data_IF_398569040161
#
_entry.id   IF_398569040161
#
_cell.length_a   1.000
_cell.length_b   1.000
_cell.length_c   1.000
_cell.angle_alpha   90.00
_cell.angle_beta   90.00
_cell.angle_gamma   90.00
#
_symmetry.space_group_name_H-M   'P 1'
#
loop_
_entity.id
_entity.type
_entity.pdbx_description
1 polymer ?
#
# COMPACT_ATOMS: atom_id res chain seq x y z
N UNK A 1 34.83 -14.05 -3.66
CA UNK A 1 33.55 -15.21 -3.54
C UNK A 1 32.45 -14.00 -3.60
N UNK A 2 31.62 -14.56 -5.16
CA UNK A 2 30.31 -13.48 -5.13
C UNK A 2 29.05 -14.20 -4.14
N UNK A 3 28.91 -12.96 -3.63
CA UNK A 3 27.78 -13.22 -2.53
C UNK A 3 26.37 -13.56 -3.66
N UNK A 4 26.15 -14.86 -3.56
CA UNK A 4 25.05 -15.08 -4.39
C UNK A 4 23.84 -14.56 -3.51
N UNK A 5 22.94 -13.70 -3.94
CA UNK A 5 21.51 -13.16 -3.80
C UNK A 5 20.81 -14.80 -3.68
N UNK A 6 19.83 -14.54 -2.16
CA UNK A 6 19.04 -15.40 -1.68
C UNK A 6 18.27 -15.81 -2.61
N UNK A 7 17.65 -16.81 -2.40
CA UNK A 7 16.31 -17.20 -3.66
C UNK A 7 15.50 -16.45 -3.30
N UNK A 8 14.81 -16.11 -1.95
CA UNK A 8 13.91 -15.08 -1.53
C UNK A 8 14.20 -13.98 -1.82
N UNK A 9 15.28 -13.64 -1.92
CA UNK A 9 15.65 -11.74 -2.32
C UNK A 9 15.34 -12.00 -3.27
N UNK A 10 16.12 -13.09 -4.47
CA UNK A 10 15.96 -12.76 -6.16
C UNK A 10 13.88 -12.79 -6.36
N UNK A 11 13.22 -13.99 -5.30
CA UNK A 11 12.15 -13.44 -5.79
C UNK A 11 11.62 -12.70 -5.14
N UNK A 12 11.87 -11.35 -4.55
CA UNK A 12 11.05 -10.52 -3.67
C UNK A 12 11.68 -8.93 -4.76
N UNK A 13 12.84 -9.33 -5.43
CA UNK A 13 12.87 -8.41 -6.79
C UNK A 13 12.27 -8.72 -7.94
N UNK A 14 12.25 -9.87 -8.66
CA UNK A 14 11.33 -9.83 -9.88
C UNK A 14 9.98 -9.47 -9.59
N UNK A 15 9.40 -9.31 -8.08
CA UNK A 15 8.13 -9.10 -8.07
C UNK A 15 7.86 -7.26 -7.78
N UNK A 16 8.73 -7.23 -6.87
CA UNK A 16 8.56 -5.34 -7.02
C UNK A 16 9.42 -4.60 -8.40
N UNK A 17 10.45 -4.96 -8.71
CA UNK A 17 10.92 -4.51 -9.92
C UNK A 17 11.08 -4.54 -11.52
N UNK A 18 11.38 -3.85 -12.13
CA UNK A 18 11.02 -4.41 -13.63
C UNK A 18 12.21 -3.50 -14.15
N UNK A 19 13.06 -4.22 -15.20
CA UNK A 19 14.47 -3.35 -15.79
C UNK A 19 13.66 -2.34 -16.67
N UNK A 20 13.91 -1.70 -17.11
CA UNK A 20 13.46 -0.52 -18.29
C UNK A 20 15.10 -0.62 -19.18
N UNK A 21 15.79 -0.39 -18.85
CA UNK A 21 17.19 -0.23 -19.54
C UNK A 21 18.12 -0.19 -18.31
N UNK A 22 19.52 -0.68 -19.13
CA UNK A 22 20.43 -1.08 -18.02
C UNK A 22 21.23 -0.57 -16.66
N UNK A 23 20.71 1.10 -17.08
CA UNK A 23 20.50 2.05 -15.49
C UNK A 23 19.38 2.52 -15.13
N UNK A 24 18.63 1.85 -15.71
CA UNK A 24 16.93 2.27 -15.02
C UNK A 24 16.11 1.20 -14.67
N UNK A 25 15.90 1.37 -13.31
CA UNK A 25 14.66 -0.07 -12.58
C UNK A 25 13.51 0.60 -12.47
N UNK A 26 12.48 0.08 -12.93
CA UNK A 26 11.10 0.31 -12.20
C UNK A 26 10.68 -0.60 -11.08
N UNK A 27 9.94 0.57 -10.09
CA UNK A 27 9.35 0.11 -8.74
C UNK A 27 7.88 -0.13 -9.18
N UNK A 28 7.65 -1.26 -9.13
CA UNK A 28 5.62 -1.19 -8.93
C UNK A 28 5.22 -1.13 -7.52
N UNK A 29 4.64 0.02 -7.22
CA UNK A 29 3.90 0.31 -5.67
C UNK A 29 3.07 -1.18 -6.16
N UNK A 30 2.94 -1.63 -4.53
CA UNK A 30 1.91 -2.80 -4.84
C UNK A 30 0.72 -2.60 -3.44
N UNK A 31 0.02 -1.79 -3.33
CA UNK A 31 -0.82 -1.18 -2.70
C UNK A 31 -1.93 -2.22 -1.82
N UNK A 32 -1.48 -3.17 -0.66
CA UNK A 32 -2.88 -3.75 0.37
C UNK A 32 -3.68 -4.94 -0.75
N UNK A 33 -2.91 -5.22 -1.33
CA UNK A 33 -3.47 -6.82 -1.88
C UNK A 33 -4.06 -7.64 -0.75
N UNK A 34 -3.63 -7.89 0.37
CA UNK A 34 -4.34 -7.81 1.83
C UNK A 34 -5.43 -7.42 2.06
N UNK A 35 -5.39 -6.44 2.03
CA UNK A 35 -7.05 -5.18 2.38
C UNK A 35 -7.57 -5.64 1.47
N UNK A 36 -7.59 -5.89 0.12
CA UNK A 36 -8.59 -5.85 -1.06
C UNK A 36 -8.38 -8.14 -0.40
N UNK A 37 -7.98 -7.98 -0.39
CA UNK A 37 -8.23 -10.13 -0.28
C UNK A 37 -9.03 -10.28 1.15
N UNK A 38 -9.08 -9.89 2.31
CA UNK A 38 -9.63 -9.48 3.35
C UNK A 38 -11.15 -8.80 2.90
N UNK A 39 -10.96 -7.94 2.15
CA UNK A 39 -12.58 -7.54 1.87
C UNK A 39 -13.39 -8.39 0.84
N UNK A 40 -12.63 -9.08 -0.30
CA UNK A 40 -12.96 -10.08 -0.95
C UNK A 40 -13.51 -11.28 0.20
N UNK A 41 -12.78 -11.99 1.01
CA UNK A 41 -13.34 -13.22 1.87
C UNK A 41 -14.17 -12.52 2.77
N UNK A 42 -14.04 -11.32 3.08
CA UNK A 42 -15.42 -10.52 4.09
C UNK A 42 -16.73 -11.06 3.26
N UNK A 43 -16.91 -10.69 1.78
CA UNK A 43 -17.44 -10.61 0.84
C UNK A 43 -18.36 -11.98 0.52
N UNK A 44 -17.42 -12.96 0.15
CA UNK A 44 -17.73 -13.92 -0.47
C UNK A 44 -18.34 -14.58 0.75
N UNK A 45 -17.99 -14.67 2.53
CA UNK A 45 -18.67 -14.84 3.47
C UNK A 45 -20.14 -13.98 3.68
N UNK A 46 -20.02 -12.81 2.68
CA UNK A 46 -21.72 -12.03 2.86
C UNK A 46 -22.02 -12.72 1.82
N UNK A 47 -21.66 -12.76 0.78
CA UNK A 47 -22.47 -13.20 -0.31
C UNK A 47 -23.38 -14.88 0.33
N UNK A 48 -22.43 -15.81 1.14
CA UNK A 48 -22.96 -17.17 1.21
C UNK A 48 -24.33 -17.09 2.73
N UNK A 49 -23.92 -15.79 3.38
CA UNK A 49 -24.70 -15.61 4.46
C UNK A 49 -25.99 -15.38 3.91
N UNK A 50 -25.72 -14.29 2.62
CA UNK A 50 -26.69 -13.28 2.60
C UNK A 50 -27.61 -13.65 1.13
N UNK A 51 -27.23 -15.03 0.35
CA UNK A 51 -28.07 -15.53 -0.61
C UNK A 51 -28.06 -17.42 -0.27
N UNK A 52 -27.00 -17.51 0.31
CA UNK A 52 -26.74 -19.56 -0.13
C UNK A 52 -27.85 -19.68 1.17
N UNK A 53 -27.17 -19.29 2.61
CA UNK A 53 -27.65 -20.05 3.11
C UNK A 53 -29.06 -19.71 3.58
N UNK A 54 -29.97 -21.07 3.41
CA UNK A 54 -31.47 -20.60 3.59
C UNK A 54 -31.82 -20.01 4.97
N UNK A 55 -31.23 -19.29 5.59
CA UNK A 55 -31.81 -19.22 7.01
C UNK A 55 -31.41 -17.49 7.27
N UNK A 56 -31.21 -17.10 5.95
CA UNK A 56 -31.02 -15.39 6.08
C UNK A 56 -31.59 -14.87 4.55
N UNK A 57 -31.48 -16.03 3.29
CA UNK A 57 -31.42 -15.79 2.59
C UNK A 57 -33.46 -15.02 2.04
N UNK A 58 -34.17 -15.66 3.25
CA UNK A 58 -35.35 -15.14 2.58
C UNK A 58 -35.95 -13.44 2.98
N UNK A 59 -35.06 -13.50 4.37
CA UNK A 59 -34.91 -11.84 4.94
C UNK A 59 -33.91 -10.65 4.42
N UNK A 60 -33.19 -11.65 3.33
CA UNK A 60 -32.48 -10.29 2.71
C UNK A 60 -33.27 -10.05 1.35
N UNK A 61 -33.92 -11.24 0.84
CA UNK A 61 -34.96 -10.78 -0.55
C UNK A 61 -36.03 -10.05 -0.16
N UNK A 62 -36.58 -10.12 1.14
CA UNK A 62 -37.63 -9.54 1.49
C UNK A 62 -37.37 -7.76 1.85
N UNK A 63 -36.31 -7.76 2.74
CA UNK A 63 -35.75 -6.56 2.59
C UNK A 63 -35.46 -6.02 1.50
N UNK A 64 -34.61 -6.41 0.20
CA UNK A 64 -34.68 -5.86 -1.26
C UNK A 64 -35.97 -5.88 -2.08
N UNK A 65 -36.49 -6.85 -1.45
CA UNK A 65 -37.87 -6.29 -2.65
C UNK A 65 -38.61 -5.12 -2.18
N UNK A 66 -38.69 -4.89 -0.44
CA UNK A 66 -39.72 -4.11 -0.23
C UNK A 66 -38.83 -3.09 -0.40
N UNK A 67 -37.21 -2.86 -0.58
CA UNK A 67 -36.62 -1.61 -0.92
C UNK A 67 -36.88 -1.09 -2.11
N UNK A 68 -37.01 -1.67 -3.42
CA UNK A 68 -37.62 -1.57 -4.89
C UNK A 68 -38.65 -1.46 -5.25
N UNK A 69 -39.48 -2.34 -4.28
CA UNK A 69 -40.63 -2.80 -4.89
C UNK A 69 -42.05 -2.55 -3.62
N UNK A 70 -41.83 -0.75 -2.57
CA UNK A 70 -42.17 -0.90 -1.29
C UNK A 70 -44.07 -1.26 -1.14
N UNK A 71 -44.40 -0.40 -2.34
CA UNK A 71 -46.23 -0.41 -2.89
C UNK A 71 -46.45 -2.19 -3.23
N UNK A 72 -45.42 -3.20 -3.65
CA UNK A 72 -45.93 -4.58 -3.46
C UNK A 72 -46.47 -5.15 -1.89
N UNK A 73 -45.96 -4.75 -1.42
CA UNK A 73 -45.62 -4.95 -0.04
C UNK A 73 -47.35 -4.70 1.07
N UNK A 74 -47.09 -3.25 0.49
CA UNK A 74 -48.11 -2.29 1.11
C UNK A 74 -49.71 -3.12 0.35
N UNK A 75 -50.35 -2.94 -0.47
CA UNK A 75 -50.56 -3.87 -1.11
C UNK A 75 -50.99 -5.40 -0.77
N UNK A 76 -50.11 -6.06 -0.87
CA UNK A 76 -50.13 -7.96 0.03
C UNK A 76 -51.08 -7.20 1.13
N UNK A 77 -50.50 -6.30 2.53
CA UNK A 77 -50.72 -6.09 3.34
C UNK A 77 -52.53 -5.67 3.62
N UNK A 78 -52.72 -4.35 2.41
CA UNK A 78 -53.84 -3.87 2.45
C UNK A 78 -55.25 -5.10 1.91
N UNK A 79 -54.09 -6.11 0.69
CA UNK A 79 -55.74 -7.00 0.73
C UNK A 79 -56.31 -8.12 1.70
N UNK A 80 -55.11 -8.12 2.82
CA UNK A 80 -55.35 -8.09 4.43
C UNK A 80 -56.37 -7.82 5.38
N UNK A 81 -56.36 -6.51 4.90
CA UNK A 81 -56.88 -5.26 5.85
C UNK A 81 -58.14 -4.32 5.77
N UNK A 82 -57.99 -5.12 3.95
CA UNK A 82 -59.57 -4.40 3.01
C UNK A 82 -60.50 -5.29 3.96
N UNK A 83 -61.77 -4.39 3.47
CA UNK A 83 -63.20 -4.90 4.44
C UNK A 83 -64.01 -5.63 3.06
N UNK A 84 -64.38 -6.60 3.12
CA UNK A 84 -65.00 -7.27 2.16
C UNK A 84 -66.46 -6.42 2.23
N UNK A 85 -67.02 -5.64 2.98
CA UNK A 85 -68.00 -5.48 2.82
C UNK A 85 -68.28 -3.91 2.40
N UNK A 86 -67.49 -3.13 2.45
CA UNK A 86 -66.74 -1.66 1.78
C UNK A 86 -66.25 -1.68 1.30
N UNK A 87 -65.86 -1.51 -0.20
CA UNK A 87 -64.90 -1.94 -1.00
C UNK A 87 -63.91 -0.31 -0.62
N UNK A 88 -62.77 -0.16 -1.06
CA UNK A 88 -61.75 0.92 -0.55
C UNK A 88 -61.57 1.06 0.80
N UNK A 89 -61.96 0.51 1.27
CA UNK A 89 -62.33 1.24 2.97
C UNK A 89 -61.29 -0.37 3.49
N UNK A 90 -60.66 0.04 4.71
CA UNK A 90 -60.21 -1.44 5.58
C UNK A 90 -61.30 -1.36 6.85
N UNK A 91 -60.85 -2.70 7.25
CA UNK A 91 -62.06 -2.91 8.81
C UNK A 91 -61.88 -1.65 9.96
N UNK A 92 -61.17 -1.10 9.55
CA UNK A 92 -61.04 -0.04 10.73
C UNK A 92 -61.47 1.28 9.88
N UNK A 93 -62.23 1.60 8.51
CA UNK A 93 -63.14 2.67 8.17
C UNK A 93 -61.87 3.63 7.58
N UNK A 94 -60.71 3.28 7.47
CA UNK A 94 -59.39 4.02 6.85
C UNK A 94 -59.79 3.80 5.22
N UNK A 95 -59.68 4.83 4.46
CA UNK A 95 -59.27 5.11 2.87
C UNK A 95 -58.37 4.11 2.40
N UNK A 96 -58.10 3.83 1.22
CA UNK A 96 -56.68 3.22 0.90
C UNK A 96 -55.45 4.11 0.95
N UNK A 97 -55.52 5.05 0.43
CA UNK A 97 -54.65 6.22 0.10
C UNK A 97 -54.39 6.61 1.77
N UNK A 98 -54.95 6.58 2.79
CA UNK A 98 -54.71 6.83 4.06
C UNK A 98 -54.06 5.83 4.59
N UNK A 99 -54.18 4.45 4.65
CA UNK A 99 -53.65 3.39 5.23
C UNK A 99 -52.18 3.42 4.30
N UNK A 100 -52.02 3.29 2.94
CA UNK A 100 -50.69 3.11 2.49
C UNK A 100 -49.75 4.44 2.66
N UNK A 101 -50.38 5.52 3.37
CA UNK A 101 -49.46 6.55 3.23
C UNK A 101 -48.98 6.28 5.03
N UNK A 102 -50.27 5.80 6.35
CA UNK A 102 -49.70 5.00 7.25
C UNK A 102 -48.86 3.98 7.33
N UNK A 103 -48.75 3.37 6.38
CA UNK A 103 -48.25 2.24 6.37
C UNK A 103 -46.54 2.37 5.96
N UNK A 104 -46.31 3.75 4.96
CA UNK A 104 -45.43 4.29 4.37
C UNK A 104 -44.56 4.86 5.90
N UNK A 105 -45.52 5.73 6.48
CA UNK A 105 -44.91 6.50 7.62
C UNK A 105 -44.04 5.46 8.88
N UNK A 106 -44.66 4.33 8.70
CA UNK A 106 -44.01 3.23 9.63
C UNK A 106 -43.23 2.52 9.19
N UNK A 107 -42.93 2.37 8.36
CA UNK A 107 -42.00 1.22 7.44
C UNK A 107 -40.88 2.48 6.53
N UNK A 108 -41.02 3.58 6.64
CA UNK A 108 -40.24 4.19 5.65
C UNK A 108 -38.37 4.12 6.35
N UNK A 109 -38.50 3.17 7.32
CA UNK A 109 -36.40 3.20 7.98
C UNK A 109 -36.29 1.81 7.29
N UNK A 110 -37.16 0.95 6.79
CA UNK A 110 -37.12 -0.23 6.92
C UNK A 110 -36.31 -0.70 5.55
N UNK A 111 -36.42 0.92 4.59
CA UNK A 111 -36.42 0.99 3.52
C UNK A 111 -34.25 1.12 3.48
N UNK A 112 -33.94 1.16 4.62
CA UNK A 112 -32.09 1.27 4.57
C UNK A 112 -31.61 0.18 4.63
N UNK A 113 -32.42 -1.43 4.60
CA UNK A 113 -31.38 -1.97 4.70
C UNK A 113 -31.27 -2.81 3.62
N UNK A 114 -32.58 -2.74 2.55
CA UNK A 114 -32.26 -3.55 1.10
C UNK A 114 -30.72 -2.26 0.71
N UNK A 115 -31.07 -1.38 0.57
CA UNK A 115 -29.56 -0.30 0.53
C UNK A 115 -28.10 -0.56 1.17
N UNK A 116 -28.09 -1.58 2.47
CA UNK A 116 -27.53 -1.46 3.08
C UNK A 116 -26.83 -3.14 2.12
N UNK A 117 -27.48 -3.81 2.02
CA UNK A 117 -27.27 -4.92 1.44
C UNK A 117 -26.35 -4.53 -0.18
N UNK A 118 -27.06 -4.08 -0.70
CA UNK A 118 -26.77 -3.54 -2.03
C UNK A 118 -25.30 -2.41 -2.10
N UNK A 119 -25.05 -1.74 -1.17
CA UNK A 119 -24.31 -0.83 -0.82
C UNK A 119 -23.24 -1.42 -0.37
N UNK A 120 -22.87 -2.32 0.56
CA UNK A 120 -21.71 -3.19 1.04
C UNK A 120 -21.09 -4.10 0.15
N UNK A 121 -21.78 -4.15 -1.40
CA UNK A 121 -21.31 -5.00 -2.62
C UNK A 121 -20.49 -3.76 -3.69
N UNK A 122 -21.25 -2.96 -3.48
CA UNK A 122 -21.06 -1.54 -4.28
C UNK A 122 -19.32 -0.99 -3.61
N UNK A 123 -19.11 -1.47 -2.23
CA UNK A 123 -18.40 -0.48 -2.00
C UNK A 123 -16.92 -1.44 -2.03
N UNK A 124 -17.16 -2.66 -1.86
CA UNK A 124 -16.09 -3.63 -2.33
C UNK A 124 -15.50 -3.14 -3.72
N UNK A 125 -16.61 -3.47 -4.53
CA UNK A 125 -16.53 -2.75 -6.53
C UNK A 125 -16.02 -1.50 -6.18
N UNK A 126 -16.01 -0.74 -5.90
CA UNK A 126 -15.15 0.70 -5.77
C UNK A 126 -13.70 0.35 -5.16
N UNK A 127 -13.55 -0.55 -4.13
CA UNK A 127 -12.11 -1.08 -3.37
C UNK A 127 -11.33 -1.49 -4.97
N UNK A 128 -11.93 -2.14 -5.43
CA UNK A 128 -11.23 -3.23 -6.28
C UNK A 128 -11.01 -2.40 -7.26
N UNK A 129 -11.86 -1.68 -8.13
CA UNK A 129 -11.84 -0.91 -9.23
C UNK A 129 -10.72 0.19 -9.18
N UNK A 130 -10.58 1.02 -7.73
CA UNK A 130 -9.48 1.70 -7.56
C UNK A 130 -7.99 1.51 -8.48
N UNK A 131 -7.86 2.30 -9.25
CA UNK A 131 -6.26 1.74 -9.68
C UNK A 131 -5.27 1.93 -9.16
N UNK A 132 -4.60 1.00 -8.66
CA UNK A 132 -3.54 1.09 -7.62
C UNK A 132 -1.92 1.39 -8.47
N UNK A 133 -1.94 1.08 -9.79
CA UNK A 133 -0.33 1.08 -9.80
C UNK A 133 0.16 2.45 -10.09
N UNK A 134 0.93 3.03 -8.91
CA UNK A 134 1.50 4.47 -9.05
C UNK A 134 3.39 3.12 -9.26
N UNK A 135 4.23 4.19 -10.62
CA UNK A 135 5.15 3.24 -10.60
C UNK A 135 6.22 4.33 -10.25
N UNK A 136 7.38 4.00 -9.66
CA UNK A 136 8.81 5.39 -9.38
C UNK A 136 9.61 4.28 -10.05
N UNK A 137 10.69 5.04 -10.78
CA UNK A 137 11.58 4.51 -11.87
C UNK A 137 13.00 5.18 -11.37
N UNK A 138 13.70 4.92 -11.20
CA UNK A 138 15.00 4.53 -10.52
C UNK A 138 15.78 4.70 -11.47
N UNK A 139 16.89 6.11 -11.89
CA UNK A 139 17.78 6.11 -13.00
C UNK A 139 19.14 6.31 -12.52
N UNK A 140 19.76 5.42 -12.62
CA UNK A 140 21.66 5.32 -11.97
C UNK A 140 22.38 6.48 -12.48
N UNK A 141 21.96 6.37 -13.87
CA UNK A 141 23.10 7.41 -14.62
C UNK A 141 22.54 8.82 -14.40
N UNK A 142 21.76 9.15 -14.23
CA UNK A 142 21.12 10.96 -14.12
C UNK A 142 21.51 11.15 -12.26
N UNK A 143 21.16 10.10 -11.28
CA UNK A 143 20.94 9.94 -9.85
C UNK A 143 19.90 10.48 -9.96
N UNK A 144 18.75 10.39 -10.47
CA UNK A 144 17.16 10.47 -10.20
C UNK A 144 16.36 9.56 -9.77
N UNK A 145 15.01 9.84 -9.17
CA UNK A 145 13.87 9.11 -8.67
C UNK A 145 12.51 9.90 -9.21
N UNK A 146 12.18 9.34 -10.26
CA UNK A 146 10.82 10.38 -11.01
C UNK A 146 9.69 9.37 -10.99
N UNK A 147 8.49 9.59 -10.89
CA UNK A 147 7.17 9.48 -11.23
C UNK A 147 6.21 10.29 -12.39
N UNK A 148 5.42 9.50 -12.62
CA UNK A 148 4.04 10.53 -13.35
C UNK A 148 2.80 10.01 -12.99
N UNK A 149 1.88 10.39 -12.09
CA UNK A 149 0.81 10.50 -11.57
C UNK A 149 -0.13 11.79 -11.61
N UNK A 150 -1.43 10.97 -12.17
CA UNK A 150 -2.32 11.55 -12.08
C UNK A 150 -1.94 12.86 -13.11
N UNK A 151 -1.39 12.88 -14.43
CA UNK A 151 -1.80 13.78 -14.91
C UNK A 151 0.01 15.23 -15.09
N UNK A 152 0.61 14.05 -13.66
CA UNK A 152 1.97 15.24 -13.15
C UNK A 152 3.59 14.56 -12.63
N UNK A 153 4.04 15.64 -13.11
CA UNK A 153 5.32 14.75 -13.02
C UNK A 153 5.96 14.93 -11.72
N UNK A 154 6.91 14.17 -11.09
CA UNK A 154 7.24 14.01 -9.59
C UNK A 154 8.72 13.26 -10.09
N UNK A 155 10.02 14.61 -9.45
CA UNK A 155 11.38 14.06 -9.73
C UNK A 155 12.13 14.52 -8.32
N UNK A 156 12.25 13.77 -7.84
CA UNK A 156 13.84 13.68 -6.82
C UNK A 156 15.41 13.52 -7.62
N UNK A 157 15.96 14.00 -7.49
CA UNK A 157 17.23 14.97 -7.66
C UNK A 157 18.23 14.46 -6.31
N UNK A 158 19.23 13.11 -6.84
CA UNK A 158 19.39 12.73 -5.16
C UNK A 158 20.85 13.61 -4.99
N UNK A 159 21.64 14.58 -5.62
CA UNK A 159 22.73 15.79 -5.63
C UNK A 159 21.85 17.01 -4.84
N UNK A 160 20.56 16.89 -4.83
CA UNK A 160 19.70 17.92 -3.98
C UNK A 160 19.26 17.57 -2.56
N UNK A 161 19.96 15.92 -2.20
CA UNK A 161 19.60 15.56 -1.07
C UNK A 161 20.48 16.54 0.11
N UNK A 162 20.05 16.87 1.58
CA UNK A 162 20.54 17.68 2.36
C UNK A 162 21.14 16.05 3.10
N UNK A 163 20.33 15.29 3.18
CA UNK A 163 20.97 14.03 3.99
C UNK A 163 21.08 12.86 3.67
N UNK A 164 21.52 12.21 3.75
CA UNK A 164 22.05 10.51 3.25
C UNK A 164 20.87 10.25 2.79
N UNK A 165 21.00 9.65 1.68
CA UNK A 165 20.06 8.47 0.68
C UNK A 165 19.62 7.49 1.20
N UNK A 166 20.83 7.23 2.36
CA UNK A 166 19.50 5.77 3.05
C UNK A 166 18.80 6.35 3.67
N UNK A 167 18.60 7.53 4.72
CA UNK A 167 17.47 8.17 5.03
C UNK A 167 16.60 8.61 4.56
N UNK A 168 16.64 8.70 3.17
CA UNK A 168 15.64 8.86 2.28
C UNK A 168 14.49 7.52 1.57
N UNK A 169 15.19 6.88 2.18
CA UNK A 169 14.19 5.17 2.28
C UNK A 169 14.22 4.67 3.76
N UNK A 170 12.69 4.62 3.96
CA UNK A 170 12.25 4.39 5.28
C UNK A 170 12.15 2.95 5.10
N UNK A 171 12.17 1.91 5.72
CA UNK A 171 11.96 0.21 6.30
C UNK A 171 11.41 -0.16 7.11
N UNK A 172 10.31 -0.15 7.33
CA UNK A 172 9.67 -0.14 8.10
C UNK A 172 8.96 -1.23 8.14
N UNK A 173 8.80 -2.34 9.21
CA UNK A 173 8.16 -3.89 9.61
C UNK A 173 8.77 -4.42 8.17
N UNK A 174 7.85 -5.03 7.59
CA UNK A 174 8.02 -5.72 5.54
C UNK A 174 7.86 -4.64 4.97
N UNK A 175 7.54 -3.22 5.28
CA UNK A 175 7.22 -2.74 3.76
C UNK A 175 8.86 -1.43 3.76
N UNK A 176 8.73 -1.38 2.41
CA UNK A 176 9.86 -0.07 2.35
C UNK A 176 8.93 1.24 1.87
N UNK A 177 9.59 2.40 2.14
CA UNK A 177 8.94 3.76 1.72
C UNK A 177 9.98 4.82 1.60
N UNK A 178 9.25 5.47 -0.08
CA UNK A 178 9.82 6.74 -0.17
C UNK A 178 9.41 7.54 -1.04
N UNK A 179 9.24 8.68 -0.99
CA UNK A 179 8.45 10.07 -1.29
C UNK A 179 9.19 10.99 -2.31
N UNK A 180 9.17 10.88 -3.40
CA UNK A 180 9.46 11.37 -4.35
C UNK A 180 8.81 13.21 -4.86
N UNK A 181 10.08 14.12 -5.21
CA UNK A 181 9.26 15.36 -5.00
C UNK A 181 8.85 15.55 -5.75
N UNK A 182 7.51 17.01 -5.38
CA UNK A 182 7.37 17.23 -4.72
C UNK A 182 6.89 17.38 -3.33
N UNK A 183 6.98 17.61 -1.89
CA UNK A 183 6.19 16.66 -0.82
C UNK A 183 5.09 17.66 -0.49
N UNK A 184 3.73 17.36 -1.38
CA UNK A 184 2.68 18.12 -1.18
C UNK A 184 1.76 17.25 -0.18
N UNK A 185 1.19 17.39 0.75
CA UNK A 185 0.01 17.14 1.54
C UNK A 185 -1.32 16.79 0.97
N UNK A 186 -1.36 17.90 -0.09
CA UNK A 186 -2.55 17.61 -0.89
C UNK A 186 -3.21 16.79 -1.76
N UNK A 187 -4.22 15.70 -1.42
CA UNK A 187 -5.17 15.20 -2.33
C UNK A 187 -5.87 14.21 -1.20
N UNK A 188 -7.18 13.86 -2.11
CA UNK A 188 -8.28 13.12 -1.66
C UNK A 188 -7.94 11.73 -1.40
N UNK A 189 -7.51 11.59 -0.60
CA UNK A 189 -7.27 9.66 -0.10
C UNK A 189 -7.53 9.54 1.81
N UNK A 190 -7.44 8.63 1.80
CA UNK A 190 -7.35 8.44 3.53
C UNK A 190 -5.78 8.44 3.82
N UNK A 191 -5.63 8.93 5.21
CA UNK A 191 -4.09 9.23 5.86
C UNK A 191 -3.34 8.96 5.68
N UNK A 192 -2.79 7.93 5.38
CA UNK A 192 -1.90 7.22 5.40
C UNK A 192 -0.53 7.62 3.70
N UNK A 193 -1.53 7.95 2.87
CA UNK A 193 -0.64 7.98 1.36
C UNK A 193 -1.21 8.86 0.56
N UNK A 194 -1.16 10.44 0.79
CA UNK A 194 -1.01 11.53 -0.62
C UNK A 194 0.06 11.41 -0.92
N UNK A 195 -0.14 11.86 -2.16
CA UNK A 195 0.68 12.17 -2.80
C UNK A 195 1.52 10.93 -3.99
N UNK A 196 3.33 11.46 -4.17
CA UNK A 196 4.10 10.54 -4.92
C UNK A 196 4.35 10.18 -3.42
N UNK A 197 3.93 9.67 -2.81
CA UNK A 197 4.14 8.71 -1.83
C UNK A 197 4.62 6.94 -2.62
N UNK A 198 5.69 6.37 -2.26
CA UNK A 198 5.77 4.73 -2.66
C UNK A 198 5.43 4.00 -1.50
N UNK A 199 4.83 3.16 -1.21
CA UNK A 199 5.13 1.70 -0.15
C UNK A 199 5.25 0.00 -1.18
N UNK A 200 6.51 -0.10 -0.55
CA UNK A 200 6.48 -1.90 -1.39
C UNK A 200 6.29 -2.83 -0.32
N UNK A 201 6.01 -3.03 0.01
CA UNK A 201 5.50 -4.47 0.73
C UNK A 201 6.02 -5.68 0.30
N UNK A 202 7.07 -6.52 1.13
CA UNK A 202 7.22 -7.57 0.73
C UNK A 202 6.69 -8.69 0.87
N UNK A 203 6.85 -9.58 0.81
CA UNK A 203 6.11 -11.32 0.77
C UNK A 203 5.53 -11.45 2.47
N UNK A 204 6.88 -11.21 3.15
CA UNK A 204 7.01 -11.10 4.72
C UNK A 204 6.09 -10.50 5.14
N UNK A 205 5.09 -9.32 4.49
CA UNK A 205 4.30 -8.39 5.48
C UNK A 205 3.46 -8.76 4.94
N UNK A 206 2.85 -10.05 4.54
CA UNK A 206 1.34 -10.70 4.48
C UNK A 206 0.93 -11.37 5.82
N UNK A 207 2.22 -12.09 6.20
CA UNK A 207 2.46 -12.37 7.92
C UNK A 207 2.12 -11.76 9.15
N UNK A 208 2.79 -10.48 9.05
CA UNK A 208 2.83 -9.59 10.12
C UNK A 208 1.71 -8.81 10.07
N UNK A 209 0.71 -8.65 9.21
CA UNK A 209 -0.59 -7.67 8.87
C UNK A 209 -1.50 -8.47 8.93
N UNK A 210 -1.54 -10.33 9.15
CA UNK A 210 -2.13 -10.69 9.87
C UNK A 210 -2.09 -11.18 11.36
N UNK A 211 -0.53 -10.90 11.66
CA UNK A 211 -0.46 -10.96 12.81
C UNK A 211 -1.28 -9.68 13.68
N UNK A 212 -0.89 -8.53 13.42
CA UNK A 212 -1.68 -7.44 13.27
C UNK A 212 -3.24 -7.31 13.83
N UNK A 213 -3.84 -8.46 13.30
CA UNK A 213 -5.00 -8.50 13.76
C UNK A 213 -5.57 -9.88 14.83
N UNK A 214 -4.58 -10.59 15.25
CA UNK A 214 -4.11 -11.57 16.03
C UNK A 214 -3.07 -11.63 17.23
N UNK A 215 -2.40 -9.85 17.24
CA UNK A 215 -1.60 -9.95 18.26
C UNK A 215 -1.33 -10.17 19.43
N UNK A 216 -1.16 -10.67 20.05
CA UNK A 216 -0.51 -11.25 21.47
C UNK A 216 0.27 -12.51 21.00
N UNK A 217 0.45 -13.08 20.08
CA UNK A 217 1.43 -14.19 19.79
C UNK A 217 2.60 -14.50 18.86
N UNK A 218 2.73 -13.23 18.17
CA UNK A 218 4.20 -13.99 17.37
C UNK A 218 5.18 -13.50 17.55
N UNK A 219 6.21 -14.85 17.27
CA UNK A 219 7.42 -14.52 18.00
C UNK A 219 8.39 -13.93 17.05
N UNK A 220 9.21 -13.77 17.32
CA UNK A 220 10.20 -12.86 16.94
C UNK A 220 11.53 -13.86 15.54
N UNK A 221 10.78 -15.40 15.64
CA UNK A 221 11.25 -15.73 14.84
C UNK A 221 10.57 -15.60 13.08
N UNK A 222 9.15 -14.89 12.75
CA UNK A 222 8.89 -14.41 11.96
C UNK A 222 9.46 -13.23 11.06
N UNK A 223 10.17 -12.32 12.24
CA UNK A 223 10.94 -11.33 11.53
C UNK A 223 12.04 -11.94 10.69
N UNK A 224 12.28 -12.59 10.91
CA UNK A 224 13.62 -13.97 9.95
C UNK A 224 13.40 -13.65 8.34
N UNK A 225 11.96 -13.57 8.18
CA UNK A 225 11.96 -13.67 6.95
C UNK A 225 11.55 -12.44 5.75
N UNK A 226 11.96 -11.33 6.60
CA UNK A 226 11.65 -10.09 6.09
C UNK A 226 13.26 -9.77 5.10
N UNK A 227 12.54 -9.31 3.89
CA UNK A 227 13.59 -9.08 3.00
C UNK A 227 13.72 -7.49 3.00
N UNK A 228 12.89 -6.75 3.45
CA UNK A 228 12.36 -5.04 3.57
C UNK A 228 13.96 -4.41 3.81
N UNK A 229 14.73 -4.94 4.37
CA UNK A 229 16.25 -4.03 5.09
C UNK A 229 17.14 -4.15 3.19
N UNK A 230 17.17 -5.71 3.00
CA UNK A 230 17.65 -5.78 1.98
C UNK A 230 17.44 -5.03 0.82
N UNK A 231 15.76 -5.27 0.35
CA UNK A 231 15.62 -4.27 -0.36
C UNK A 231 16.19 -2.54 -0.76
N UNK A 232 16.32 -2.34 0.83
CA UNK A 232 16.30 -0.72 0.84
C UNK A 232 17.70 -0.75 0.61
N UNK A 233 18.56 -1.68 0.94
CA UNK A 233 20.00 -1.98 0.68
C UNK A 233 20.07 -1.94 -0.90
N UNK A 234 19.61 -3.00 -1.68
CA UNK A 234 19.88 -3.15 -3.11
C UNK A 234 19.88 -1.66 -3.47
N UNK A 235 18.51 -0.88 -3.22
CA UNK A 235 18.03 0.55 -3.38
C UNK A 235 19.18 1.56 -3.55
N UNK A 236 20.25 1.41 -2.66
CA UNK A 236 21.34 2.35 -2.29
C UNK A 236 22.35 1.86 -3.15
N UNK A 237 23.04 0.35 -2.73
CA UNK A 237 23.83 -0.02 -4.02
C UNK A 237 23.69 0.11 -4.90
N UNK A 238 22.64 -0.02 -5.70
CA UNK A 238 21.89 0.43 -7.18
C UNK A 238 22.23 1.79 -7.33
N UNK A 239 21.97 2.86 -6.75
CA UNK A 239 22.06 4.39 -7.09
C UNK A 239 23.27 4.45 -6.80
N UNK A 240 24.32 4.08 -6.00
CA UNK A 240 25.72 4.52 -5.81
C UNK A 240 26.79 4.05 -7.19
N UNK A 241 26.96 5.16 -7.60
CA UNK A 241 28.05 5.34 -8.25
C UNK A 241 29.45 4.24 -8.14
N UNK A 242 29.84 4.05 -6.86
CA UNK A 242 31.42 3.52 -6.64
C UNK A 242 31.07 1.66 -6.18
N UNK A 243 29.68 1.28 -6.57
CA UNK A 243 29.12 0.25 -6.34
C UNK A 243 29.68 -0.57 -7.71
N UNK A 244 30.87 -1.73 -7.32
CA UNK A 244 30.85 -2.90 -8.15
C UNK A 244 30.35 -3.10 -9.84
N UNK A 245 30.45 -2.94 -10.86
CA UNK A 245 29.47 -3.34 -11.91
C UNK A 245 29.12 -4.68 -11.92
N UNK A 246 30.13 -5.38 -11.51
CA UNK A 246 29.57 -6.91 -11.23
C UNK A 246 28.29 -6.90 -10.13
N UNK A 247 28.21 -6.19 -8.59
CA UNK A 247 26.94 -6.16 -8.23
C UNK A 247 25.89 -5.64 -8.50
N UNK A 248 26.04 -5.00 -9.72
CA UNK A 248 25.16 -4.21 -10.23
C UNK A 248 24.36 -5.16 -11.54
N UNK A 249 25.12 -5.94 -11.91
CA UNK A 249 24.78 -7.07 -12.78
C UNK A 249 24.16 -8.37 -12.29
N UNK A 250 24.46 -8.23 -11.19
CA UNK A 250 23.64 -9.58 -10.41
C UNK A 250 22.56 -9.19 -9.82
N UNK A 251 22.18 -7.67 -9.70
CA UNK A 251 20.83 -7.02 -9.33
C UNK A 251 19.71 -7.18 -10.37
N UNK A 252 20.68 -6.35 -11.66
CA UNK A 252 19.80 -6.77 -12.67
C UNK A 252 19.43 -8.31 -13.23
N UNK A 253 20.27 -9.27 -13.35
CA UNK A 253 19.87 -10.62 -13.55
C UNK A 253 18.87 -11.21 -13.06
N UNK A 254 19.29 -10.89 -11.27
CA UNK A 254 18.24 -11.18 -10.77
C UNK A 254 16.88 -10.85 -10.78
N UNK A 255 16.60 -9.80 -11.45
CA UNK A 255 15.58 -9.48 -12.42
C UNK A 255 14.82 -9.81 -13.17
N UNK A 256 15.41 -9.61 -13.56
CA UNK A 256 15.39 -10.72 -15.10
C UNK A 256 15.13 -12.14 -15.81
N UNK A 257 15.51 -12.86 -14.05
CA UNK A 257 15.66 -13.73 -14.02
C UNK A 257 14.44 -14.74 -14.26
N UNK A 258 14.30 -16.10 -14.76
CA UNK A 258 12.85 -16.65 -14.94
C UNK A 258 12.07 -16.98 -14.22
N UNK A 259 10.97 -16.51 -13.91
CA UNK A 259 9.89 -17.03 -12.76
C UNK A 259 9.42 -18.27 -12.80
N UNK A 260 9.55 -18.93 -11.37
CA UNK A 260 9.59 -20.06 -11.34
C UNK A 260 7.57 -20.28 -11.73
N UNK A 261 7.37 -21.83 -11.81
CA UNK A 261 5.45 -22.33 -12.02
C UNK A 261 5.16 -21.16 -11.09
N UNK A 262 5.63 -21.83 -9.67
CA UNK A 262 5.07 -21.53 -8.46
C UNK A 262 4.41 -19.47 -8.57
N UNK A 263 5.75 -18.76 -8.75
CA UNK A 263 5.69 -17.03 -8.87
C UNK A 263 4.64 -17.12 -10.21
N UNK A 264 4.55 -17.87 -11.38
CA UNK A 264 3.42 -17.41 -12.27
C UNK A 264 1.98 -17.23 -11.94
N UNK A 265 1.89 -18.82 -11.72
CA UNK A 265 0.55 -18.86 -10.96
C UNK A 265 0.21 -17.98 -9.93
N UNK A 266 1.15 -17.69 -8.85
CA UNK A 266 0.60 -16.48 -8.05
C UNK A 266 0.63 -15.30 -8.70
N UNK A 267 1.16 -15.28 -9.56
CA UNK A 267 1.49 -13.97 -10.46
C UNK A 267 -0.25 -13.50 -11.28
N UNK A 268 -0.96 -14.80 -11.92
CA UNK A 268 -1.72 -15.07 -12.60
C UNK A 268 -3.03 -14.84 -11.43
N UNK A 269 -3.25 -15.42 -10.62
CA UNK A 269 -4.56 -15.42 -9.39
C UNK A 269 -4.33 -14.04 -8.48
N UNK A 270 -3.14 -13.40 -8.57
CA UNK A 270 -3.32 -12.30 -7.67
C UNK A 270 -2.90 -11.01 -8.07
N UNK A 271 -1.94 -10.67 -9.33
CA UNK A 271 -1.04 -9.55 -9.79
C UNK A 271 -2.75 -8.62 -9.76
N UNK A 272 -3.61 -9.18 -10.53
CA UNK A 272 -5.06 -7.97 -10.86
C UNK A 272 -5.64 -7.78 -9.56
N UNK A 273 -5.52 -8.36 -8.48
CA UNK A 273 -6.15 -7.52 -7.55
C UNK A 273 -4.93 -6.25 -7.00
N UNK A 274 -3.59 -6.90 -6.92
CA UNK A 274 -2.64 -5.39 -7.15
C UNK A 274 -2.87 -4.26 -7.91
N UNK A 275 -2.74 -4.79 -9.20
CA UNK A 275 -3.25 -3.79 -10.32
C UNK A 275 -4.46 -2.70 -9.73
N UNK A 276 -5.38 -3.64 -9.28
CA UNK A 276 -6.89 -2.67 -9.67
C UNK A 276 -7.56 -3.60 -10.86
N UNK A 277 -8.93 -3.82 -11.15
CA UNK A 277 -9.38 -4.37 -12.37
C UNK A 277 -9.16 -3.53 -13.66
N UNK A 278 -8.91 -1.78 -13.55
CA UNK A 278 -8.29 -1.44 -14.64
C UNK A 278 -6.72 -0.70 -14.01
N UNK A 279 -6.27 -0.81 -15.45
CA UNK A 279 -4.90 -0.41 -15.34
C UNK A 279 -4.51 1.03 -16.34
N UNK A 280 -3.96 2.13 -15.44
CA UNK A 280 -3.69 3.65 -16.30
C UNK A 280 -2.80 2.94 -17.52
N UNK A 281 -3.34 3.09 -18.44
CA UNK A 281 -1.95 3.50 -19.44
C UNK A 281 -0.51 3.87 -18.73
N UNK A 282 0.55 3.61 -19.23
CA UNK A 282 1.81 4.45 -19.07
C UNK A 282 2.43 5.57 -19.50
N UNK A 283 2.98 6.44 -19.60
CA UNK A 283 3.18 7.23 -20.14
C UNK A 283 4.24 7.16 -21.14
N UNK A 284 4.72 7.10 -22.30
CA UNK A 284 5.19 6.95 -23.48
C UNK A 284 6.79 7.34 -22.67
N UNK A 285 8.26 6.72 -23.39
CA UNK A 285 9.42 6.92 -22.88
C UNK A 285 9.87 8.02 -23.18
N UNK A 286 9.48 8.60 -24.81
CA UNK A 286 9.06 9.75 -25.11
C UNK A 286 8.75 11.32 -24.53
N UNK A 287 7.48 11.20 -24.27
CA UNK A 287 7.08 12.23 -23.00
C UNK A 287 7.61 12.46 -22.06
N UNK A 288 8.09 10.84 -21.08
CA UNK A 288 8.54 11.44 -19.82
C UNK A 288 10.42 11.97 -20.01
N UNK A 289 11.06 11.73 -21.43
CA UNK A 289 12.40 12.46 -21.47
C UNK A 289 12.25 13.85 -21.38
N UNK A 290 11.42 14.20 -22.65
CA UNK A 290 10.47 15.49 -22.65
C UNK A 290 10.68 16.11 -21.24
N UNK A 291 9.87 15.53 -20.15
CA UNK A 291 9.73 16.38 -18.97
C UNK A 291 10.80 16.03 -18.14
N UNK A 292 11.79 15.56 -18.61
CA UNK A 292 12.93 15.28 -17.25
C UNK A 292 14.19 16.56 -18.52
N UNK A 293 14.09 16.63 -19.34
CA UNK A 293 14.58 17.71 -20.14
C UNK A 293 14.03 19.15 -19.92
N UNK A 294 12.78 19.32 -19.70
CA UNK A 294 12.03 20.63 -19.08
C UNK A 294 12.48 20.65 -17.58
N UNK A 295 12.17 19.53 -16.77
CA UNK A 295 12.60 19.87 -15.61
C UNK A 295 13.97 20.45 -14.99
N UNK A 296 15.67 19.82 -16.17
CA UNK A 296 16.47 20.10 -15.50
C UNK A 296 17.07 21.40 -16.24
N UNK A 297 16.02 21.64 -17.35
CA UNK A 297 15.83 23.37 -17.86
C UNK A 297 15.51 24.81 -17.27
N UNK A 298 14.55 24.23 -16.36
CA UNK A 298 13.50 25.38 -15.75
C UNK A 298 13.36 25.30 -13.72
N UNK A 299 13.13 23.94 -13.63
CA UNK A 299 12.88 23.51 -11.96
C UNK A 299 14.49 23.58 -11.33
N UNK A 300 14.92 22.42 -12.06
CA UNK A 300 16.55 22.53 -11.35
C UNK A 300 17.16 23.23 -10.54
N UNK A 301 17.55 24.28 -11.55
CA UNK A 301 17.97 25.54 -11.37
C UNK A 301 17.29 26.52 -10.14
N UNK A 302 15.51 25.90 -10.02
CA UNK A 302 15.51 26.69 -9.03
C UNK A 302 15.52 26.23 -7.52
N UNK A 303 15.84 25.05 -7.39
CA UNK A 303 16.21 23.91 -5.90
C UNK A 303 17.17 24.33 -5.51
N UNK A 304 18.16 24.73 -4.45
CA UNK A 304 18.77 24.83 -3.73
C UNK A 304 18.97 23.45 -2.87
N UNK A 305 17.96 22.86 -2.27
CA UNK A 305 18.03 21.82 -1.98
C UNK A 305 16.80 20.99 -1.39
N UNK A 306 16.58 19.55 -0.99
CA UNK A 306 15.13 19.04 -0.74
C UNK A 306 15.27 18.90 0.49
N UNK A 307 13.77 19.10 0.99
CA UNK A 307 13.40 19.04 2.47
C UNK A 307 13.67 17.54 2.43
N UNK A 308 13.71 17.29 3.77
CA UNK A 308 13.40 15.68 4.05
C UNK A 308 12.50 15.48 5.03
N UNK A 309 12.27 14.06 5.09
CA UNK A 309 10.98 13.50 5.60
C UNK A 309 11.55 12.44 6.31
N UNK A 310 10.57 12.44 7.66
CA UNK A 310 10.50 10.96 8.64
C UNK A 310 9.22 10.41 8.73
N UNK A 311 9.05 9.05 9.32
CA UNK A 311 7.83 8.89 10.25
C UNK A 311 7.39 9.59 11.36
N UNK A 312 6.20 10.00 11.47
CA UNK A 312 6.17 10.41 12.29
C UNK A 312 6.47 9.56 14.08
N UNK A 313 6.78 10.32 15.14
CA UNK A 313 7.21 9.44 16.49
C UNK A 313 6.38 9.98 17.49
N UNK A 314 6.38 9.51 18.83
CA UNK A 314 5.53 9.91 20.05
C UNK A 314 5.83 11.03 20.27
N UNK A 315 6.84 11.57 19.77
CA UNK A 315 7.94 12.99 20.48
C UNK A 315 6.87 14.47 19.64
N UNK A 316 6.47 13.88 18.01
CA UNK A 316 6.06 14.63 17.42
C UNK A 316 4.14 14.71 18.02
N UNK A 317 3.83 16.46 17.15
CA UNK A 317 2.52 16.62 17.75
C UNK A 317 1.44 15.55 17.59
N UNK A 318 0.39 15.41 18.07
CA UNK A 318 -0.85 14.51 17.89
C UNK A 318 -1.01 14.85 16.23
N UNK A 319 -1.21 15.72 15.94
CA UNK A 319 -1.51 16.18 14.23
C UNK A 319 -0.60 15.49 13.47
N UNK A 320 0.37 15.40 13.80
CA UNK A 320 1.48 14.62 12.71
C UNK A 320 1.70 13.16 13.20
N UNK A 321 1.34 13.01 14.31
CA UNK A 321 1.11 11.30 14.75
C UNK A 321 0.09 11.06 13.54
N UNK A 322 -0.78 11.46 13.50
CA UNK A 322 -2.26 11.63 12.85
C UNK A 322 -1.83 11.29 11.15
N UNK A 323 -0.95 12.02 10.69
CA UNK A 323 -0.31 12.32 9.57
C UNK A 323 0.11 10.83 9.17
N UNK A 324 1.08 10.87 10.08
CA UNK A 324 2.15 9.34 10.07
C UNK A 324 3.14 9.87 9.70
N UNK A 325 3.82 10.96 9.14
CA UNK A 325 4.75 11.82 8.96
C UNK A 325 5.53 13.25 8.86
N UNK A 326 6.66 13.69 9.30
CA UNK A 326 6.97 14.72 9.30
C UNK A 326 7.93 15.04 8.25
N UNK A 327 7.69 16.54 7.67
CA UNK A 327 8.40 16.87 6.49
C UNK A 327 9.14 17.97 7.40
N UNK A 328 10.51 17.68 7.50
CA UNK A 328 11.39 18.41 8.05
C UNK A 328 12.03 19.63 6.48
N UNK A 329 12.12 20.55 6.74
CA UNK A 329 11.88 21.96 5.95
C UNK A 329 13.69 22.14 5.85
N UNK A 330 14.01 22.69 4.42
CA UNK A 330 15.52 23.17 4.06
C UNK A 330 15.96 23.71 4.92
N UNK A 331 15.29 24.94 5.57
CA UNK A 331 15.76 26.14 6.36
C UNK A 331 16.25 25.08 7.85
N UNK A 332 15.61 24.30 8.17
CA UNK A 332 15.63 23.37 9.23
C UNK A 332 16.83 22.34 8.90
N UNK A 333 16.58 21.63 7.97
CA UNK A 333 17.89 20.42 7.73
C UNK A 333 19.24 21.78 7.87
N UNK A 334 18.97 22.92 7.11
CA UNK A 334 20.58 24.05 7.34
C UNK A 334 20.65 24.29 9.05
N UNK A 335 19.78 24.40 9.45
CA UNK A 335 20.10 24.95 10.86
C UNK A 335 20.72 23.57 11.73
N UNK A 336 20.11 22.33 11.45
CA UNK A 336 20.79 21.07 11.93
C UNK A 336 22.61 21.05 11.44
N UNK A 337 22.82 21.83 10.45
CA UNK A 337 24.30 21.71 9.70
C UNK A 337 24.21 20.63 8.60
N UNK A 338 23.05 20.70 8.31
CA UNK A 338 23.36 19.64 6.97
C UNK A 338 23.30 20.46 5.82
N UNK A 339 23.98 19.84 4.70
CA UNK A 339 23.70 20.88 3.45
C UNK A 339 23.77 19.77 2.02
N UNK A 340 23.94 20.75 0.94
CA UNK A 340 23.07 20.35 -0.04
C UNK A 340 24.64 20.70 -1.26
N UNK A 341 24.61 19.24 -1.64
CA UNK A 341 24.66 17.65 -1.71
C UNK A 341 25.77 17.26 -0.20
N UNK A 342 25.09 16.35 0.47
CA UNK A 342 25.09 15.47 0.98
C UNK A 342 26.83 15.19 0.90
N UNK A 343 27.67 15.17 1.81
CA UNK A 343 29.02 14.88 1.06
C UNK A 343 29.29 13.17 1.69
N UNK A 344 28.42 12.79 2.21
CA UNK A 344 28.53 11.17 2.63
C UNK A 344 26.89 10.80 1.81
N UNK A 345 26.83 10.45 1.24
CA UNK A 345 25.32 10.75 0.11
C UNK A 345 24.76 9.24 0.60
N UNK A 346 25.59 8.28 0.23
CA UNK A 346 25.83 7.02 0.28
C UNK A 346 25.73 6.49 1.60
N UNK A 347 26.25 6.96 2.42
CA UNK A 347 26.95 6.19 3.73
C UNK A 347 25.57 6.15 4.82
N UNK A 348 25.36 4.81 5.53
CA UNK A 348 24.67 4.55 6.34
C UNK A 348 24.80 5.76 7.93
N UNK A 349 23.56 6.34 8.17
CA UNK A 349 24.15 7.18 9.73
C UNK A 349 24.62 6.69 10.60
N UNK A 350 25.92 6.66 11.21
CA UNK A 350 26.32 5.99 12.10
C UNK A 350 26.24 6.77 13.77
N UNK A 351 25.08 7.74 13.60
CA UNK A 351 24.70 7.87 15.67
C UNK A 351 23.25 8.64 15.27
N UNK A 352 22.57 9.24 14.30
CA UNK A 352 21.40 9.77 14.71
C UNK A 352 20.54 9.36 13.28
N UNK A 353 19.89 8.35 13.47
CA UNK A 353 18.83 8.29 11.91
C UNK A 353 17.40 8.96 12.37
N UNK A 354 17.11 9.83 11.07
CA UNK A 354 15.69 9.74 10.99
C UNK A 354 14.61 8.83 11.27
N UNK A 355 15.22 7.85 11.33
CA UNK A 355 14.05 6.24 11.64
C UNK A 355 14.22 5.39 13.05
N UNK A 356 14.64 6.51 13.75
CA UNK A 356 14.59 6.46 15.17
C UNK A 356 13.48 5.78 15.89
N UNK A 357 12.56 5.00 15.87
CA UNK A 357 11.39 4.34 16.53
C UNK A 357 11.64 3.98 17.70
N UNK A 358 11.20 4.50 18.87
CA UNK A 358 10.96 3.87 20.29
C UNK A 358 9.50 2.76 20.36
N UNK A 359 8.26 2.97 19.95
CA UNK A 359 7.25 1.89 20.26
C UNK A 359 7.44 0.80 19.01
N UNK A 360 8.21 0.40 18.07
CA UNK A 360 8.49 -0.68 17.37
C UNK A 360 8.97 -1.50 16.52
N UNK A 361 10.26 -0.93 17.32
CA UNK A 361 11.68 -1.55 16.92
C UNK A 361 12.07 -0.77 16.20
N UNK A 362 13.55 -1.10 15.69
CA UNK A 362 14.19 -0.11 14.97
C UNK A 362 14.11 0.07 13.35
N UNK A 363 13.14 1.18 13.10
CA UNK A 363 13.17 1.56 11.32
C UNK A 363 14.58 1.63 11.10
N UNK A 364 14.60 0.25 10.11
CA UNK A 364 15.32 0.31 9.00
C UNK A 364 16.89 1.52 8.87
N UNK A 365 17.66 1.04 10.05
CA UNK A 365 19.17 1.06 9.65
C UNK A 365 19.66 0.18 10.76
N UNK A 366 19.62 -0.98 9.99
CA UNK A 366 20.55 -2.04 10.91
C UNK A 366 22.23 -1.73 10.64
N UNK A 367 22.47 -0.86 11.90
CA UNK A 367 24.12 -0.62 11.89
C UNK A 367 24.75 -1.90 11.63
N UNK A 368 24.37 -3.24 11.81
CA UNK A 368 24.88 -4.10 12.13
C UNK A 368 24.77 -5.44 10.72
N UNK A 369 25.28 -4.69 9.83
CA UNK A 369 26.13 -5.58 8.96
C UNK A 369 26.67 -5.72 7.62
N UNK A 370 27.98 -5.06 7.76
CA UNK A 370 28.84 -5.32 6.62
C UNK A 370 29.27 -5.77 5.85
N UNK A 371 28.38 -6.13 4.76
CA UNK A 371 29.09 -6.67 3.78
C UNK A 371 28.92 -8.60 4.12
N UNK A 372 27.98 -8.87 4.89
CA UNK A 372 28.33 -10.51 5.03
C UNK A 372 27.14 -11.15 4.52
N UNK A 373 27.73 -12.42 3.90
CA UNK A 373 27.10 -13.27 3.44
C UNK A 373 25.86 -13.94 4.50
N UNK A 374 25.37 -14.47 3.45
CA UNK A 374 23.91 -14.80 4.94
C UNK A 374 24.44 -15.96 5.52
N UNK A 375 25.59 -16.92 5.11
CA UNK A 375 25.71 -17.80 5.81
C UNK A 375 26.55 -17.51 6.82
N UNK A 376 27.43 -16.83 7.06
CA UNK A 376 27.88 -15.77 8.46
C UNK A 376 26.66 -15.30 9.53
N UNK A 377 26.23 -15.21 8.68
CA UNK A 377 24.84 -14.79 9.97
C UNK A 377 24.11 -15.64 10.30
N UNK A 378 23.72 -16.87 9.58
CA UNK A 378 23.43 -17.83 9.89
C UNK A 378 24.69 -18.81 10.93
N UNK A 379 25.47 -18.71 11.00
CA UNK A 379 26.74 -19.49 11.74
C UNK A 379 27.16 -18.17 12.76
N UNK A 380 26.35 -16.72 13.11
CA UNK A 380 26.81 -15.95 14.13
C UNK A 380 25.71 -16.09 14.95
N UNK A 381 24.40 -16.47 14.40
CA UNK A 381 23.11 -17.09 15.06
C UNK A 381 23.22 -17.66 16.23
N UNK A 382 24.38 -19.03 16.45
CA UNK A 382 23.95 -20.32 16.95
C UNK A 382 23.10 -21.37 16.49
N UNK A 383 23.24 -22.54 16.90
CA UNK A 383 22.46 -23.98 16.74
C UNK A 383 21.60 -23.79 17.57
N UNK A 384 19.94 -24.01 17.89
CA UNK A 384 19.25 -23.68 19.09
C UNK A 384 20.00 -24.88 20.01
N UNK A 385 20.26 -24.86 20.74
CA UNK A 385 20.04 -25.76 21.91
C UNK A 385 19.37 -26.37 22.44
N UNK A 386 19.25 -27.69 21.76
CA UNK A 386 18.09 -28.62 22.20
C UNK A 386 17.86 -28.74 23.69
N UNK A 387 17.08 -28.25 24.50
CA UNK A 387 16.62 -28.45 25.63
C UNK A 387 16.50 -30.14 26.03
N UNK A 388 17.28 -30.87 26.20
CA UNK A 388 17.22 -32.34 26.99
C UNK A 388 16.19 -32.04 27.75
N UNK A 389 15.40 -32.41 27.58
CA UNK A 389 14.03 -33.14 28.59
C UNK A 389 14.98 -33.79 29.77
N UNK A 390 14.85 -33.11 31.09
CA UNK A 390 14.87 -34.24 32.30
C UNK A 390 13.64 -34.84 32.84
#
# INVERSE_FOLDING_TARGET
>A
MANLLSKTLQQALRRCFVKIDDNTIEIKERKGIFFKLVFIVITAASIYFDFIDSSHRYSVLEDLQFTFQPETRFQREWLSAADFSKPGYTRHGKTKEEYLAGMWNRHKHEVWKGYYYVGKYLVLFFILFRPSKKRARFDRKRGIIYTYIGKKFYITELNKLMRPFPEYISAVNATVFFWVHPYHDKGTGTPCFRGPQFAIADRSSWFPMLALTLLPFLRQELVKFNTTPYLKKILVDFMNPATPQERIDEIMNAIEGRKGISEWLFGLMFNWIDGGLYCKTLPKKAFLEEKIAHYFKEESPKIEGLPSFHPATSFDSLCDQVKGYVIISVKENKKFGYQAPCPNLFEYPKVLSLHAGRLLGYWGNIQDESNTPLEVLQKQRGKPKQKKRK
#
